data_IF_167676750642
#
_entry.id   IF_167676750642
#
_cell.length_a   1.000
_cell.length_b   1.000
_cell.length_c   1.000
_cell.angle_alpha   90.00
_cell.angle_beta   90.00
_cell.angle_gamma   90.00
#
_symmetry.space_group_name_H-M   'P 1'
#
loop_
_entity.id
_entity.type
_entity.pdbx_description
1 polymer ?
#
# COMPACT_ATOMS: atom_id res chain seq x y z
N UNK A 1 26.10 7.46 -18.32
CA UNK A 1 25.78 8.56 -18.51
C UNK A 1 25.58 9.54 -19.91
N UNK A 2 25.36 8.56 -21.19
CA UNK A 2 24.98 8.78 -22.01
C UNK A 2 23.29 9.78 -22.18
N UNK A 3 22.37 8.82 -21.02
CA UNK A 3 20.74 9.31 -21.61
C UNK A 3 20.77 11.15 -21.02
N UNK A 4 21.65 11.62 -20.07
CA UNK A 4 21.95 13.01 -19.42
C UNK A 4 22.35 13.77 -20.19
N UNK A 5 22.93 13.45 -21.37
CA UNK A 5 23.53 14.74 -22.01
C UNK A 5 22.16 15.36 -23.40
N UNK A 6 21.10 14.80 -23.78
CA UNK A 6 19.97 14.90 -23.78
C UNK A 6 19.08 15.98 -23.38
N UNK A 7 19.26 16.26 -22.08
CA UNK A 7 17.98 16.94 -20.77
C UNK A 7 18.85 17.91 -20.69
N UNK A 8 19.61 18.74 -21.02
CA UNK A 8 20.55 19.84 -20.25
C UNK A 8 20.26 21.09 -21.17
N UNK A 9 19.87 21.46 -22.43
CA UNK A 9 19.58 22.18 -23.19
C UNK A 9 18.37 22.50 -23.96
N UNK A 10 16.89 22.31 -22.88
CA UNK A 10 15.88 22.45 -23.57
C UNK A 10 15.45 23.84 -22.77
N UNK A 11 14.48 24.68 -23.50
CA UNK A 11 13.59 25.71 -23.01
C UNK A 11 12.71 25.31 -22.59
N UNK A 12 12.49 26.08 -21.89
CA UNK A 12 10.76 26.04 -20.99
C UNK A 12 9.97 25.54 -21.26
N UNK A 13 9.48 25.29 -22.38
CA UNK A 13 8.62 25.37 -23.18
C UNK A 13 8.14 23.98 -24.15
N UNK A 14 9.36 23.00 -24.03
CA UNK A 14 9.10 22.01 -25.19
C UNK A 14 9.09 20.71 -24.43
N UNK A 15 7.47 20.20 -24.35
CA UNK A 15 7.66 18.70 -23.50
C UNK A 15 8.44 17.88 -24.35
N UNK A 16 8.62 17.17 -23.16
CA UNK A 16 9.44 15.89 -23.59
C UNK A 16 8.96 14.72 -24.45
N UNK A 17 9.89 14.28 -25.45
CA UNK A 17 8.69 12.92 -26.89
C UNK A 17 8.50 11.95 -25.71
N UNK A 18 7.23 11.52 -26.31
CA UNK A 18 6.30 10.94 -25.60
C UNK A 18 5.16 10.92 -24.66
N UNK A 19 5.23 12.39 -24.21
CA UNK A 19 3.97 12.76 -22.94
C UNK A 19 2.80 12.33 -23.96
N UNK A 20 2.45 12.64 -24.89
CA UNK A 20 0.94 12.54 -25.71
C UNK A 20 1.02 10.93 -25.85
N UNK A 21 1.76 10.06 -26.05
CA UNK A 21 1.51 8.73 -25.91
C UNK A 21 2.21 7.63 -24.52
N UNK A 22 1.95 8.34 -23.66
CA UNK A 22 1.93 8.02 -22.52
C UNK A 22 0.80 8.34 -21.87
N UNK A 23 -0.31 6.72 -21.31
CA UNK A 23 -1.84 7.25 -20.49
C UNK A 23 -1.30 7.14 -19.09
N UNK A 24 -1.41 8.15 -18.12
CA UNK A 24 -1.05 7.95 -16.75
C UNK A 24 -1.79 6.93 -15.80
N UNK A 25 -1.53 6.73 -15.18
CA UNK A 25 -2.49 5.50 -13.87
C UNK A 25 -2.77 6.83 -13.14
N UNK A 26 -4.51 6.48 -12.73
CA UNK A 26 -5.18 7.24 -12.26
C UNK A 26 -4.94 8.76 -12.21
N UNK A 27 -4.63 9.22 -13.13
CA UNK A 27 -4.56 10.95 -13.80
C UNK A 27 -5.54 11.41 -14.61
N UNK A 28 -6.69 12.66 -14.05
CA UNK A 28 -7.31 12.81 -15.32
C UNK A 28 -7.08 13.62 -16.92
N UNK A 29 -7.84 13.40 -17.51
CA UNK A 29 -7.43 13.09 -18.88
C UNK A 29 -7.68 14.79 -19.31
N UNK A 30 -8.14 15.77 -18.68
CA UNK A 30 -8.53 17.00 -18.80
C UNK A 30 -7.44 17.68 -18.39
N UNK A 31 -5.95 17.05 -17.46
CA UNK A 31 -4.71 17.69 -17.22
C UNK A 31 -4.13 17.49 -17.64
N UNK A 32 -3.22 19.36 -17.87
CA UNK A 32 -2.35 18.79 -18.83
C UNK A 32 -0.99 18.33 -18.43
N UNK A 33 -0.58 16.91 -18.90
CA UNK A 33 0.09 16.08 -18.36
C UNK A 33 1.71 16.66 -18.96
N UNK A 34 2.06 17.56 -19.75
CA UNK A 34 2.95 18.03 -20.26
C UNK A 34 3.44 19.22 -18.71
N UNK A 35 3.20 19.60 -18.03
CA UNK A 35 3.24 20.48 -17.00
C UNK A 35 3.63 19.50 -15.68
N UNK A 36 3.66 18.71 -15.92
CA UNK A 36 3.79 16.89 -14.55
C UNK A 36 5.05 16.88 -14.35
N UNK A 37 5.62 16.63 -13.37
CA UNK A 37 7.12 16.84 -12.58
C UNK A 37 7.74 15.81 -13.53
N UNK A 38 8.89 15.81 -14.05
CA UNK A 38 9.18 14.15 -14.56
C UNK A 38 10.86 14.04 -13.64
N UNK A 39 10.60 13.15 -13.03
CA UNK A 39 11.43 12.40 -12.56
C UNK A 39 12.76 11.74 -12.93
N UNK A 40 13.71 12.02 -12.75
CA UNK A 40 14.89 11.77 -13.69
C UNK A 40 15.75 10.72 -12.33
N UNK A 41 16.11 11.36 -11.43
CA UNK A 41 17.09 10.30 -10.23
C UNK A 41 16.46 10.52 -8.74
N UNK A 42 16.59 9.57 -8.17
CA UNK A 42 16.53 9.11 -6.82
C UNK A 42 17.86 8.83 -5.75
N UNK A 43 18.12 9.35 -4.58
CA UNK A 43 18.96 9.16 -3.50
C UNK A 43 18.35 8.76 -2.41
N UNK A 44 18.70 7.94 -1.71
CA UNK A 44 18.02 8.11 -0.08
C UNK A 44 16.79 8.47 -0.52
N UNK A 45 16.02 9.38 0.86
CA UNK A 45 14.90 9.81 0.88
C UNK A 45 14.28 10.76 -0.30
N UNK A 46 15.26 11.11 -1.33
CA UNK A 46 15.24 12.29 -2.05
C UNK A 46 15.07 12.07 -3.53
N UNK A 47 14.12 13.11 -4.65
CA UNK A 47 14.13 12.55 -6.06
C UNK A 47 14.20 13.81 -6.72
N UNK A 48 14.63 13.79 -7.99
CA UNK A 48 15.16 14.89 -8.38
C UNK A 48 14.21 14.93 -10.00
N UNK A 49 13.65 16.18 -10.24
CA UNK A 49 13.16 16.23 -11.73
C UNK A 49 14.10 16.87 -12.71
N UNK A 50 13.54 16.67 -14.13
CA UNK A 50 14.57 16.84 -15.07
C UNK A 50 14.65 18.55 -15.18
N UNK A 51 14.21 19.36 -14.46
CA UNK A 51 14.34 20.76 -14.30
C UNK A 51 15.72 20.65 -13.15
N UNK A 52 16.05 19.99 -12.32
CA UNK A 52 17.09 19.75 -11.14
C UNK A 52 16.47 19.98 -9.42
N UNK A 53 14.81 20.43 -9.30
CA UNK A 53 14.28 20.47 -8.33
C UNK A 53 14.10 19.19 -7.50
N UNK A 54 14.75 19.20 -6.37
CA UNK A 54 15.12 18.40 -5.21
C UNK A 54 13.67 18.40 -4.52
N UNK A 55 12.96 16.93 -3.98
CA UNK A 55 12.08 16.73 -3.01
C UNK A 55 12.06 15.45 -1.96
N UNK A 56 11.64 15.75 -1.24
CA UNK A 56 11.56 14.85 0.13
C UNK A 56 10.49 14.32 -0.89
N UNK A 57 11.14 12.85 -1.12
CA UNK A 57 10.09 11.68 -1.29
C UNK A 57 8.92 11.17 -0.43
N UNK A 58 8.53 11.99 0.79
CA UNK A 58 7.06 11.24 1.51
C UNK A 58 6.48 10.88 1.17
N UNK A 59 5.77 9.83 -0.31
CA UNK A 59 5.53 8.66 -0.03
C UNK A 59 6.31 7.42 -0.30
N UNK A 60 7.34 7.33 -0.01
CA UNK A 60 8.29 6.22 -1.28
C UNK A 60 7.79 6.05 -2.42
N UNK A 61 7.90 6.94 -3.47
CA UNK A 61 7.07 6.51 -4.54
C UNK A 61 5.68 6.18 -4.34
N UNK A 62 4.90 5.38 -4.07
CA UNK A 62 3.55 4.70 -3.80
C UNK A 62 3.68 3.68 -2.95
N UNK A 63 4.00 4.15 -1.66
CA UNK A 63 4.16 3.22 -0.56
C UNK A 63 5.40 2.06 -0.63
N UNK A 64 6.45 2.30 -1.53
CA UNK A 64 6.94 1.06 -1.91
C UNK A 64 8.57 0.89 -1.87
N UNK A 65 9.35 2.18 -1.74
CA UNK A 65 10.99 2.25 -1.91
C UNK A 65 11.32 2.30 -0.39
N UNK A 66 11.35 1.56 0.70
CA UNK A 66 11.78 1.18 1.66
C UNK A 66 12.87 1.41 1.96
N UNK A 67 13.52 1.26 1.19
CA UNK A 67 15.36 0.82 1.64
C UNK A 67 16.04 2.52 1.01
N UNK A 68 15.06 3.40 0.49
CA UNK A 68 15.44 4.57 0.11
C UNK A 68 16.02 4.35 -1.29
N UNK A 69 16.00 5.31 -2.68
CA UNK A 69 16.67 5.34 -4.21
C UNK A 69 18.06 5.15 -4.05
N UNK A 70 18.77 4.91 -5.30
CA UNK A 70 19.84 4.99 -5.58
C UNK A 70 20.03 3.44 -4.84
N UNK A 71 19.79 2.75 -4.32
CA UNK A 71 20.39 1.12 -3.46
C UNK A 71 21.74 0.59 -5.21
N UNK A 72 23.16 0.84 -5.57
CA UNK A 72 23.88 0.18 -6.49
C UNK A 72 23.72 -1.32 -6.14
N UNK A 73 23.94 -1.65 -4.84
CA UNK A 73 23.52 -3.11 -4.33
C UNK A 73 22.55 -3.84 -5.01
N UNK A 74 21.02 -3.27 -4.86
CA UNK A 74 20.25 -4.01 -5.47
C UNK A 74 20.35 -4.01 -7.36
N UNK A 75 20.70 -2.83 -7.89
CA UNK A 75 21.39 -2.58 -8.97
C UNK A 75 22.42 -3.93 -9.68
N UNK A 76 23.24 -3.93 -8.74
CA UNK A 76 24.75 -5.21 -8.53
C UNK A 76 24.07 -6.38 -8.98
N UNK A 77 22.83 -6.66 -7.82
CA UNK A 77 22.39 -8.29 -7.62
C UNK A 77 21.93 -8.05 -8.83
N UNK A 78 20.93 -7.34 -8.96
CA UNK A 78 19.72 -7.70 -10.11
C UNK A 78 20.93 -8.20 -11.56
N UNK A 79 22.21 -7.13 -11.88
CA UNK A 79 22.59 -7.60 -13.06
C UNK A 79 23.19 -8.51 -12.86
N UNK A 80 24.05 -9.22 -12.32
CA UNK A 80 24.43 -10.09 -11.63
C UNK A 80 23.63 -11.43 -12.43
N UNK A 81 22.27 -11.47 -11.53
CA UNK A 81 21.64 -13.03 -11.89
C UNK A 81 20.91 -12.36 -13.34
N UNK A 82 20.69 -11.13 -13.81
CA UNK A 82 20.32 -11.30 -15.38
C UNK A 82 21.39 -12.48 -16.06
N UNK A 83 23.25 -12.27 -15.83
CA UNK A 83 23.72 -12.79 -16.62
C UNK A 83 23.84 -14.38 -16.35
N UNK A 84 23.47 -14.52 -15.13
CA UNK A 84 23.54 -15.91 -14.82
C UNK A 84 21.96 -16.77 -15.10
N UNK A 85 21.23 -15.92 -14.36
CA UNK A 85 19.85 -16.93 -15.33
C UNK A 85 18.81 -15.51 -15.34
N UNK A 86 18.83 -15.23 -16.66
CA UNK A 86 17.57 -13.84 -16.90
C UNK A 86 15.96 -14.22 -16.32
N UNK A 87 15.87 -14.93 -16.52
CA UNK A 87 14.06 -15.88 -16.39
C UNK A 87 14.04 -17.35 -16.91
N UNK A 88 13.20 -17.82 -16.10
CA UNK A 88 12.96 -19.34 -15.78
C UNK A 88 11.51 -19.32 -15.14
N UNK A 89 10.68 -19.58 -15.18
CA UNK A 89 9.11 -20.34 -14.67
C UNK A 89 9.39 -21.01 -13.46
N UNK A 90 8.31 -20.61 -12.63
CA UNK A 90 8.24 -22.27 -11.64
C UNK A 90 6.61 -22.90 -11.77
N UNK A 91 6.43 -23.24 -12.78
CA UNK A 91 5.69 -23.90 -13.43
C UNK A 91 5.94 -24.94 -13.12
N UNK A 92 7.14 -25.81 -13.70
CA UNK A 92 7.14 -27.37 -13.51
C UNK A 92 8.89 -27.21 -13.02
N UNK A 93 9.13 -26.49 -12.90
CA UNK A 93 10.55 -26.51 -12.64
C UNK A 93 10.90 -25.55 -11.18
N UNK A 94 12.20 -25.41 -10.73
CA UNK A 94 12.49 -24.24 -9.63
C UNK A 94 13.70 -23.68 -10.06
N UNK A 95 14.28 -22.83 -9.51
CA UNK A 95 15.46 -21.99 -9.41
C UNK A 95 16.12 -21.43 -8.17
N UNK A 96 17.15 -21.26 -7.80
CA UNK A 96 17.51 -21.11 -6.41
C UNK A 96 17.25 -19.74 -5.60
N UNK A 97 17.02 -18.83 -6.61
CA UNK A 97 16.69 -17.70 -5.90
C UNK A 97 14.79 -17.57 -5.65
N UNK A 98 14.26 -18.30 -6.33
CA UNK A 98 12.75 -18.58 -5.56
C UNK A 98 12.82 -19.59 -4.64
N UNK A 99 13.44 -20.43 -4.52
CA UNK A 99 13.82 -21.12 -3.36
C UNK A 99 14.51 -20.67 -1.86
N UNK A 100 15.31 -19.89 -2.50
CA UNK A 100 15.81 -18.82 -1.21
C UNK A 100 15.13 -17.73 -0.49
N UNK A 101 14.23 -17.14 -1.28
CA UNK A 101 13.24 -16.06 -0.90
C UNK A 101 12.02 -17.04 -0.50
N UNK A 102 11.78 -17.93 -0.94
CA UNK A 102 10.29 -18.71 -0.10
C UNK A 102 10.86 -19.06 1.21
N UNK A 103 11.64 -19.23 1.67
CA UNK A 103 12.16 -19.97 2.95
C UNK A 103 12.75 -18.82 3.72
N UNK A 104 13.54 -17.38 3.11
CA UNK A 104 13.59 -16.14 3.99
C UNK A 104 11.76 -15.48 4.22
N UNK A 105 11.35 -16.15 3.25
CA UNK A 105 10.00 -14.84 3.63
C UNK A 105 9.37 -16.18 4.95
N UNK A 106 9.19 -17.36 4.57
CA UNK A 106 8.65 -18.29 5.60
C UNK A 106 9.60 -18.13 7.25
N UNK A 107 11.04 -17.46 7.37
CA UNK A 107 11.58 -17.45 8.36
C UNK A 107 10.58 -15.83 9.28
N UNK A 108 10.49 -14.92 8.40
CA UNK A 108 10.50 -13.77 8.83
C UNK A 108 8.68 -13.63 9.06
N UNK A 109 7.93 -14.50 8.31
CA UNK A 109 6.35 -14.45 8.26
C UNK A 109 5.90 -14.96 9.59
N UNK A 110 4.53 -13.96 10.48
CA UNK A 110 4.01 -14.43 11.39
C UNK A 110 3.45 -16.02 11.70
N UNK A 111 4.06 -16.67 13.13
CA UNK A 111 2.94 -17.84 13.22
C UNK A 111 3.74 -18.84 12.24
N UNK A 112 3.01 -19.38 11.87
CA UNK A 112 2.85 -20.45 10.80
C UNK A 112 2.79 -20.64 8.98
N UNK A 113 2.68 -19.35 9.00
CA UNK A 113 3.17 -18.89 7.20
C UNK A 113 4.07 -18.54 6.79
N UNK A 114 4.08 -20.37 5.93
CA UNK A 114 5.14 -20.53 5.29
C UNK A 114 5.28 -21.17 4.01
N UNK A 115 4.05 -21.47 3.36
CA UNK A 115 4.38 -21.59 1.88
C UNK A 115 3.70 -20.35 1.10
N UNK A 116 4.72 -20.15 0.21
CA UNK A 116 4.77 -19.12 -0.80
C UNK A 116 4.20 -18.89 -1.87
N UNK A 117 3.36 -18.57 -2.49
CA UNK A 117 3.06 -18.43 -4.09
C UNK A 117 3.32 -17.12 -4.18
N UNK A 118 3.82 -16.97 -5.30
CA UNK A 118 4.64 -16.06 -5.55
C UNK A 118 3.93 -15.18 -7.13
N UNK A 119 3.63 -14.04 -7.50
CA UNK A 119 2.97 -13.38 -8.40
C UNK A 119 3.53 -11.64 -8.42
N UNK A 120 3.36 -11.03 -9.65
CA UNK A 120 4.12 -9.72 -9.97
C UNK A 120 3.43 -8.58 -9.27
N UNK A 121 2.50 -8.84 -8.64
CA UNK A 121 1.61 -7.23 -7.86
C UNK A 121 1.18 -7.82 -6.73
N UNK A 122 0.62 -6.37 -5.83
CA UNK A 122 -0.52 -6.61 -5.32
C UNK A 122 -2.14 -7.03 -5.72
N UNK A 123 -2.54 -7.03 -7.08
CA UNK A 123 -3.61 -6.75 -7.39
C UNK A 123 -3.90 -8.59 -7.66
N UNK A 124 -3.03 -9.06 -8.80
CA UNK A 124 -2.59 -10.05 -8.73
C UNK A 124 -2.46 -11.03 -7.22
N UNK A 125 -2.06 -10.46 -6.65
CA UNK A 125 -1.96 -11.35 -4.91
C UNK A 125 -2.99 -11.41 -4.26
N UNK A 126 -3.71 -10.35 -4.50
CA UNK A 126 -5.25 -10.41 -4.13
C UNK A 126 -6.26 -11.14 -4.92
N UNK A 127 -6.17 -11.59 -6.13
CA UNK A 127 -6.81 -12.56 -7.01
C UNK A 127 -6.59 -14.08 -6.79
N UNK A 128 -4.96 -14.37 -6.13
CA UNK A 128 -4.73 -15.44 -5.30
C UNK A 128 -4.97 -15.81 -4.16
N UNK A 129 -5.41 -14.89 -3.68
CA UNK A 129 -6.02 -15.11 -2.16
C UNK A 129 -7.53 -15.24 -2.18
N UNK A 130 -8.58 -15.23 -3.02
CA UNK A 130 -9.82 -15.17 -3.51
C UNK A 130 -9.95 -16.79 -4.14
N UNK A 131 -8.52 -17.18 -5.06
CA UNK A 131 -8.89 -18.50 -5.28
C UNK A 131 -8.46 -19.58 -4.44
N UNK A 132 -7.51 -19.13 -3.74
CA UNK A 132 -6.67 -19.95 -2.94
C UNK A 132 -7.89 -19.95 -1.57
N UNK A 133 -8.44 -19.35 -1.05
CA UNK A 133 -9.87 -19.32 -0.10
C UNK A 133 -10.74 -20.36 -0.88
N UNK A 134 -11.07 -20.01 -1.81
CA UNK A 134 -12.20 -20.90 -2.69
C UNK A 134 -11.54 -22.56 -3.07
N UNK A 135 -10.81 -22.33 -3.35
CA UNK A 135 -10.04 -23.96 -3.54
C UNK A 135 -9.59 -24.98 -2.14
N UNK A 136 -9.60 -24.27 -1.27
CA UNK A 136 -9.20 -24.06 0.12
C UNK A 136 -10.75 -25.35 0.63
N UNK A 137 -11.66 -24.35 1.14
CA UNK A 137 -13.18 -24.62 1.12
C UNK A 137 -13.66 -26.04 0.25
N UNK A 138 -13.32 -26.15 -0.94
CA UNK A 138 -13.76 -27.14 -1.83
C UNK A 138 -13.05 -28.23 -1.58
N UNK A 139 -11.36 -28.09 -1.16
CA UNK A 139 -11.01 -29.08 -0.57
C UNK A 139 -11.17 -30.26 0.60
N UNK A 140 -11.85 -28.99 1.83
CA UNK A 140 -12.48 -29.72 3.07
C UNK A 140 -13.79 -30.03 2.48
N UNK A 141 -14.66 -30.14 1.19
CA UNK A 141 -15.67 -30.46 1.48
C UNK A 141 -16.68 -29.69 1.53
N UNK A 142 -16.58 -27.88 1.76
CA UNK A 142 -17.58 -26.89 1.65
C UNK A 142 -17.44 -26.20 0.26
N UNK A 143 -18.18 -26.36 -1.08
CA UNK A 143 -17.65 -26.15 -2.19
C UNK A 143 -18.64 -25.06 -2.32
N UNK A 144 -19.61 -24.61 -1.51
CA UNK A 144 -20.28 -23.60 -1.53
C UNK A 144 -19.85 -22.18 -0.52
N UNK A 145 -18.49 -22.24 -0.14
CA UNK A 145 -18.23 -21.32 0.83
C UNK A 145 -17.71 -20.41 -0.64
N UNK A 146 -17.95 -19.27 -1.15
CA UNK A 146 -16.95 -18.50 -1.32
C UNK A 146 -17.18 -16.89 -2.07
N UNK A 147 -17.74 -16.60 -1.15
CA UNK A 147 -18.13 -15.17 -1.09
C UNK A 147 -17.02 -14.75 0.09
N UNK A 148 -16.49 -13.16 -0.30
CA UNK A 148 -15.31 -12.46 0.04
C UNK A 148 -15.87 -10.97 1.03
N UNK A 149 -15.51 -10.89 2.26
CA UNK A 149 -15.98 -9.90 2.72
C UNK A 149 -14.77 -8.95 2.94
N UNK A 150 -14.90 -7.56 2.90
CA UNK A 150 -14.05 -6.61 2.78
C UNK A 150 -14.61 -5.35 4.00
N UNK A 151 -13.80 -4.23 3.82
CA UNK A 151 -14.16 -2.81 4.14
C UNK A 151 -14.37 -1.82 3.18
N UNK A 152 -15.47 -0.97 3.93
CA UNK A 152 -16.10 -0.02 3.04
C UNK A 152 -14.98 1.22 3.14
N UNK A 153 -14.32 1.71 1.96
CA UNK A 153 -13.49 2.66 1.32
C UNK A 153 -12.26 1.55 1.46
N UNK A 154 -12.13 0.51 1.83
CA UNK A 154 -10.63 -0.78 1.75
C UNK A 154 -9.94 -0.14 0.07
N UNK A 155 -8.72 -0.51 -0.21
CA UNK A 155 -8.54 -0.64 -1.27
C UNK A 155 -7.37 -2.00 -1.81
N UNK A 156 -7.81 -2.99 -2.42
CA UNK A 156 -6.83 -4.39 -2.53
C UNK A 156 -6.88 -4.55 -3.79
N UNK A 157 -6.66 -3.29 -4.92
CA UNK A 157 -6.53 -3.62 -6.15
C UNK A 157 -7.06 -3.17 -6.75
N UNK A 158 -6.60 -2.91 -8.52
CA UNK A 158 -7.95 -3.17 -9.70
C UNK A 158 -7.53 -4.40 -11.09
N UNK A 159 -7.46 -5.29 -10.43
CA UNK A 159 -7.80 -6.28 -11.46
C UNK A 159 -9.43 -6.42 -10.84
N UNK A 160 -10.43 -6.91 -11.75
CA UNK A 160 -11.64 -7.25 -11.46
C UNK A 160 -11.98 -8.18 -10.53
N UNK A 161 -10.98 -9.22 -10.23
CA UNK A 161 -11.64 -9.91 -8.24
C UNK A 161 -11.11 -8.64 -7.54
N UNK A 162 -9.92 -8.32 -7.57
CA UNK A 162 -9.34 -7.51 -6.54
C UNK A 162 -10.03 -6.18 -6.14
N UNK A 163 -10.71 -5.42 -7.54
CA UNK A 163 -11.26 -4.22 -7.80
C UNK A 163 -13.12 -4.66 -6.97
N UNK A 164 -13.58 -5.76 -7.14
CA UNK A 164 -14.86 -6.68 -6.35
C UNK A 164 -14.21 -6.73 -4.80
N UNK A 165 -13.31 -6.53 -4.59
CA UNK A 165 -13.00 -7.04 -2.98
C UNK A 165 -12.66 -5.25 -2.41
N UNK A 166 -11.99 -4.27 -3.73
CA UNK A 166 -11.74 -3.02 -3.17
C UNK A 166 -13.42 -2.36 -2.41
N UNK A 167 -13.27 -1.83 -1.71
CA UNK A 167 -14.64 -0.83 -0.93
C UNK A 167 -14.78 0.36 -1.29
N UNK A 168 -14.26 0.55 -2.52
CA UNK A 168 -14.68 2.49 -2.98
C UNK A 168 -15.61 2.49 -4.16
N UNK A 169 -16.76 2.63 -3.97
CA UNK A 169 -17.34 2.59 -5.25
C UNK A 169 -17.32 3.12 -6.43
N UNK A 170 -16.55 4.64 -6.55
CA UNK A 170 -15.96 5.19 -7.64
C UNK A 170 -15.18 4.52 -8.84
N UNK A 171 -14.39 3.58 -8.27
CA UNK A 171 -13.59 2.65 -8.49
C UNK A 171 -14.11 1.97 -9.28
N UNK A 172 -15.13 1.37 -8.99
CA UNK A 172 -16.37 -0.05 -9.58
C UNK A 172 -16.61 0.78 -10.61
N UNK A 173 -17.53 1.80 -10.24
CA UNK A 173 -18.62 2.20 -11.50
C UNK A 173 -18.62 2.45 -12.65
N UNK A 174 -17.04 2.77 -13.86
CA UNK A 174 -17.06 2.77 -14.65
C UNK A 174 -16.51 1.14 -15.14
N UNK A 175 -16.17 0.42 -14.20
CA UNK A 175 -16.44 -1.25 -14.78
C UNK A 175 -17.09 -2.18 -14.39
N UNK A 176 -18.57 -2.21 -13.95
CA UNK A 176 -19.54 -2.74 -13.78
C UNK A 176 -20.33 -2.98 -15.08
N UNK A 177 -20.54 -4.76 -14.97
CA UNK A 177 -20.98 -5.12 -13.47
C UNK A 177 -19.47 -6.11 -13.13
N UNK A 178 -19.08 -5.80 -11.95
CA UNK A 178 -17.90 -6.84 -11.71
C UNK A 178 -18.61 -7.99 -10.93
N UNK A 179 -17.59 -9.18 -10.80
CA UNK A 179 -18.09 -10.49 -10.27
C UNK A 179 -19.12 -10.41 -9.21
N UNK A 180 -19.81 -11.29 -8.86
CA UNK A 180 -20.43 -11.30 -7.74
C UNK A 180 -19.77 -12.18 -6.10
N UNK A 181 -20.40 -11.78 -5.03
CA UNK A 181 -20.15 -12.55 -3.77
C UNK A 181 -18.77 -11.72 -3.23
N UNK A 182 -18.79 -10.72 -3.47
CA UNK A 182 -18.01 -9.61 -2.41
C UNK A 182 -18.82 -8.52 -1.78
N UNK A 183 -18.36 -8.43 -0.55
CA UNK A 183 -19.59 -7.61 0.19
C UNK A 183 -18.85 -6.86 1.52
N UNK A 184 -18.98 -5.40 2.09
CA UNK A 184 -18.43 -4.56 2.43
C UNK A 184 -19.24 -4.19 3.96
N UNK A 185 -18.35 -3.78 4.91
CA UNK A 185 -19.06 -3.29 6.07
C UNK A 185 -18.05 -2.29 6.65
N UNK A 186 -19.08 -1.64 7.43
CA UNK A 186 -17.78 -0.49 7.97
C UNK A 186 -16.76 -0.50 8.50
N UNK A 187 -16.41 0.58 7.82
CA UNK A 187 -14.93 0.76 7.93
C UNK A 187 -14.95 1.28 9.67
N UNK A 188 -13.30 1.03 10.50
CA UNK A 188 -12.81 1.29 11.82
C UNK A 188 -13.47 2.73 12.39
N UNK A 189 -13.25 3.76 11.15
CA UNK A 189 -13.36 5.07 11.43
C UNK A 189 -15.37 5.28 11.73
N UNK A 190 -16.06 4.78 10.31
CA UNK A 190 -16.97 4.78 10.37
C UNK A 190 -18.03 4.26 11.53
N UNK A 191 -17.50 2.91 12.42
CA UNK A 191 -18.28 2.37 13.56
C UNK A 191 -16.80 1.83 14.13
N UNK A 192 -15.96 2.86 15.22
CA UNK A 192 -14.96 2.28 15.91
C UNK A 192 -15.42 1.12 16.53
N UNK A 193 -16.43 0.98 17.25
CA UNK A 193 -16.40 -0.13 18.16
C UNK A 193 -17.52 -1.31 17.89
N UNK A 194 -18.43 -1.40 16.82
CA UNK A 194 -18.81 -2.01 16.38
C UNK A 194 -18.44 -2.72 14.86
N UNK A 195 -17.35 -2.25 14.55
CA UNK A 195 -16.65 -2.46 12.95
C UNK A 195 -16.46 -4.09 13.18
N UNK A 196 -16.03 -4.70 13.92
CA UNK A 196 -15.53 -6.31 14.13
C UNK A 196 -17.21 -6.91 14.37
N UNK A 197 -17.98 -6.42 14.99
CA UNK A 197 -19.21 -7.34 14.96
C UNK A 197 -19.96 -6.86 13.78
N UNK A 198 -20.29 -6.01 13.19
CA UNK A 198 -20.58 -5.65 11.60
C UNK A 198 -19.89 -6.81 11.07
N UNK A 199 -18.64 -7.44 10.88
CA UNK A 199 -18.01 -8.42 9.76
C UNK A 199 -18.61 -9.83 10.54
N UNK A 200 -19.36 -10.04 11.67
CA UNK A 200 -20.39 -11.27 12.43
C UNK A 200 -21.60 -10.74 11.74
N UNK A 201 -22.16 -10.05 12.15
CA UNK A 201 -23.63 -9.60 11.31
C UNK A 201 -24.10 -10.29 9.55
N UNK A 202 -22.87 -9.45 9.13
CA UNK A 202 -22.49 -9.90 7.72
C UNK A 202 -22.45 -11.23 7.43
N UNK A 203 -21.52 -11.96 8.04
CA UNK A 203 -21.45 -13.53 7.81
C UNK A 203 -22.72 -13.79 8.09
N UNK A 204 -23.47 -13.82 9.19
CA UNK A 204 -24.77 -14.36 9.60
C UNK A 204 -25.90 -14.48 8.68
N UNK A 205 -25.90 -12.81 7.47
CA UNK A 205 -26.89 -12.78 6.74
C UNK A 205 -26.33 -13.06 5.56
N UNK A 206 -25.21 -13.53 5.28
CA UNK A 206 -24.70 -13.88 3.43
C UNK A 206 -24.77 -15.77 3.79
N UNK A 207 -24.92 -15.92 5.03
CA UNK A 207 -24.85 -17.44 5.55
C UNK A 207 -23.11 -17.91 5.75
N UNK A 208 -23.23 -18.12 6.88
CA UNK A 208 -21.93 -18.40 7.36
C UNK A 208 -21.30 -19.65 6.57
N UNK A 209 -22.18 -20.57 6.17
CA UNK A 209 -21.21 -21.80 4.96
C UNK A 209 -21.22 -21.26 3.76
N UNK A 210 -21.59 -20.51 3.39
CA UNK A 210 -20.94 -19.06 1.78
C UNK A 210 -19.93 -18.68 1.95
N UNK A 211 -19.36 -18.59 3.13
CA UNK A 211 -18.39 -16.80 3.04
C UNK A 211 -17.37 -17.87 3.43
N UNK A 212 -16.38 -17.67 2.67
CA UNK A 212 -15.05 -18.23 2.44
C UNK A 212 -13.80 -17.42 3.00
N UNK A 213 -13.80 -16.31 3.01
CA UNK A 213 -12.85 -15.42 3.72
C UNK A 213 -13.21 -13.55 3.87
N UNK A 214 -12.63 -13.05 5.00
CA UNK A 214 -12.22 -11.84 5.38
C UNK A 214 -11.57 -11.22 5.03
N UNK A 215 -11.35 -10.45 4.29
CA UNK A 215 -9.64 -9.30 3.81
C UNK A 215 -9.61 -8.05 4.31
N UNK A 216 -9.23 -7.76 4.90
CA UNK A 216 -8.53 -6.39 5.81
C UNK A 216 -7.21 -6.26 5.49
N UNK A 217 -7.22 -4.57 5.29
CA UNK A 217 -5.65 -4.09 5.40
C UNK A 217 -5.25 -3.92 7.28
N UNK A 218 -3.74 -4.60 7.72
CA UNK A 218 -3.71 -4.04 9.20
C UNK A 218 -3.74 -2.72 9.66
N UNK A 219 -3.18 -1.57 8.66
CA UNK A 219 -4.01 -0.02 8.50
C UNK A 219 -4.18 0.45 8.03
N UNK A 220 -5.48 0.42 7.38
CA UNK A 220 -6.38 0.79 6.47
C UNK A 220 -6.28 2.13 5.85
N UNK A 221 -5.40 2.22 3.90
CA UNK A 221 -4.77 2.84 3.47
C UNK A 221 -5.80 4.10 3.00
N UNK A 222 -6.64 3.46 2.22
CA UNK A 222 -7.77 4.50 1.58
C UNK A 222 -8.88 5.03 3.08
N UNK A 223 -9.21 6.36 3.37
CA UNK A 223 -9.44 7.43 3.98
C UNK A 223 -8.54 8.11 5.27
N UNK A 224 -7.55 7.37 4.68
CA UNK A 224 -6.13 7.60 5.61
C UNK A 224 -5.80 7.30 6.89
N UNK A 225 -5.02 6.00 6.35
CA UNK A 225 -4.05 5.98 7.67
C UNK A 225 -4.98 5.07 8.58
N UNK A 226 -6.08 4.72 8.80
CA UNK A 226 -6.98 4.25 9.65
C UNK A 226 -6.42 2.81 10.37
N UNK A 227 -5.85 3.54 11.32
CA UNK A 227 -5.38 2.32 12.66
C UNK A 227 -6.60 1.92 13.39
N UNK A 228 -6.66 0.40 13.63
CA UNK A 228 -8.05 0.12 14.17
C UNK A 228 -7.68 -0.01 15.63
N UNK A 229 -8.99 -0.13 16.14
CA UNK A 229 -8.81 0.62 17.34
C UNK A 229 -8.56 -0.92 18.54
N UNK A 230 -8.05 -0.69 19.83
CA UNK A 230 -7.95 -1.76 20.80
C UNK A 230 -9.02 -3.02 20.29
N UNK A 231 -7.75 -4.26 20.09
CA UNK A 231 -8.78 -5.47 20.26
C UNK A 231 -9.63 -5.92 18.99
N UNK A 232 -9.78 -4.93 17.99
CA UNK A 232 -10.44 -5.09 16.57
C UNK A 232 -9.77 -6.54 15.79
N UNK A 233 -8.33 -6.48 15.73
CA UNK A 233 -8.33 -7.46 15.06
C UNK A 233 -8.12 -9.28 16.08
N UNK A 234 -8.35 -8.89 16.89
CA UNK A 234 -8.24 -10.48 18.08
C UNK A 234 -9.92 -10.59 18.04
N UNK A 235 -10.81 -9.75 18.33
CA UNK A 235 -12.13 -9.65 17.82
C UNK A 235 -12.33 -10.96 16.43
N UNK A 236 -11.46 -10.01 15.27
CA UNK A 236 -11.86 -10.15 14.22
C UNK A 236 -11.65 -12.04 13.96
N UNK A 237 -10.37 -12.20 14.60
CA UNK A 237 -9.91 -13.66 14.43
C UNK A 237 -10.69 -14.23 15.58
N UNK A 238 -11.36 -13.89 16.25
CA UNK A 238 -12.53 -14.93 16.88
C UNK A 238 -13.83 -15.39 16.43
N UNK A 239 -13.86 -13.97 15.42
CA UNK A 239 -15.84 -14.26 14.85
C UNK A 239 -14.99 -15.38 13.95
N UNK A 240 -13.84 -15.61 13.01
CA UNK A 240 -13.52 -16.00 11.92
C UNK A 240 -13.02 -17.91 12.36
N UNK A 241 -12.69 -17.70 13.25
CA UNK A 241 -12.71 -18.98 13.94
C UNK A 241 -13.89 -20.22 14.49
N UNK A 242 -14.76 -18.91 14.56
CA UNK A 242 -16.03 -19.30 15.17
C UNK A 242 -16.79 -19.64 14.13
N UNK A 243 -16.81 -19.34 13.19
CA UNK A 243 -17.66 -19.47 11.59
C UNK A 243 -17.12 -20.59 10.47
N UNK A 244 -15.56 -20.75 10.81
CA UNK A 244 -14.93 -21.24 10.04
C UNK A 244 -14.60 -20.53 8.87
N UNK A 245 -14.55 -19.47 8.55
CA UNK A 245 -14.18 -18.38 7.39
C UNK A 245 -12.58 -17.99 7.91
N UNK A 246 -11.81 -17.74 6.51
CA UNK A 246 -10.34 -17.42 6.33
C UNK A 246 -10.25 -16.21 6.86
N UNK A 247 -9.32 -15.47 7.90
CA UNK A 247 -8.89 -14.44 7.93
C UNK A 247 -7.31 -13.79 7.19
N UNK A 248 -7.58 -13.52 6.26
CA UNK A 248 -6.79 -12.71 5.12
C UNK A 248 -6.25 -11.08 5.82
N UNK A 249 -4.58 -11.19 5.63
CA UNK A 249 -4.74 -9.87 6.21
C UNK A 249 -3.51 -9.13 5.03
N UNK A 250 -4.27 -8.41 4.19
CA UNK A 250 -3.51 -7.54 3.02
C UNK A 250 -3.16 -6.55 3.46
N UNK A 251 -1.36 -7.35 3.52
CA UNK A 251 -0.29 -6.61 3.78
C UNK A 251 0.67 -5.54 2.72
N UNK A 252 -0.07 -5.44 1.93
CA UNK A 252 0.99 -5.10 0.34
C UNK A 252 1.10 -3.73 0.77
N UNK A 253 0.78 -2.85 1.83
CA UNK A 253 1.31 -1.79 1.86
C UNK A 253 2.39 -1.94 3.52
N UNK A 254 1.72 -2.29 4.13
CA UNK A 254 2.06 -2.69 5.66
C UNK A 254 3.37 -3.32 5.88
N UNK A 255 3.51 -4.27 4.66
CA UNK A 255 4.46 -5.19 5.21
C UNK A 255 6.22 -4.65 5.15
N UNK A 256 7.12 -5.14 4.94
CA UNK A 256 8.30 -4.90 5.05
C UNK A 256 8.86 -3.96 5.77
N UNK A 257 8.43 -3.61 7.25
CA UNK A 257 8.76 -2.60 7.94
C UNK A 257 8.43 -1.46 8.20
N UNK A 258 6.85 -1.59 7.09
CA UNK A 258 6.43 0.29 7.08
C UNK A 258 5.28 0.50 8.20
N UNK A 259 5.35 -0.61 9.18
CA UNK A 259 4.49 -0.53 10.55
C UNK A 259 5.64 -1.11 11.53
N UNK A 260 6.88 -1.07 11.29
CA UNK A 260 8.30 -1.28 12.31
C UNK A 260 7.79 -2.98 12.28
N UNK A 261 7.35 -3.66 11.41
CA UNK A 261 7.21 -5.26 11.62
C UNK A 261 7.05 -5.77 10.04
N UNK A 262 7.59 -7.13 9.85
CA UNK A 262 7.65 -7.54 8.92
C UNK A 262 6.63 -8.07 8.08
N UNK A 263 5.60 -8.05 8.18
CA UNK A 263 3.88 -7.89 7.65
C UNK A 263 3.01 -7.08 8.16
N UNK A 264 3.59 -6.56 9.42
CA UNK A 264 2.50 -5.75 9.80
C UNK A 264 1.05 -5.81 10.85
N UNK A 265 1.24 -7.05 10.62
CA UNK A 265 -0.52 -7.13 11.44
C UNK A 265 0.37 -8.12 12.87
N UNK A 266 1.53 -8.31 13.03
CA UNK A 266 2.44 -8.42 14.33
C UNK A 266 1.88 -7.22 15.24
N UNK A 267 1.76 -6.21 14.94
CA UNK A 267 1.54 -5.31 15.59
C UNK A 267 0.23 -5.27 16.21
N UNK A 268 -0.70 -6.27 16.17
CA UNK A 268 -2.09 -6.66 16.63
C UNK A 268 -2.06 -8.19 17.34
N UNK A 269 -0.83 -8.64 17.21
CA UNK A 269 -0.53 -10.25 17.76
C UNK A 269 -2.37 -10.98 17.54
N UNK A 270 -2.10 -10.76 16.32
CA UNK A 270 -2.76 -11.66 15.41
C UNK A 270 -2.11 -12.87 14.26
N UNK A 271 -2.29 -14.09 13.92
CA UNK A 271 -1.87 -14.52 13.21
C UNK A 271 -2.95 -15.06 11.68
N UNK A 272 -2.91 -14.55 10.99
CA UNK A 272 -4.37 -14.98 9.59
C UNK A 272 -3.34 -16.64 9.08
N UNK A 273 -5.00 -16.76 8.58
CA UNK A 273 -4.62 -17.68 7.83
C UNK A 273 -3.57 -17.20 6.52
N UNK A 274 -4.30 -16.29 5.73
CA UNK A 274 -2.91 -15.93 4.28
C UNK A 274 -2.63 -14.15 5.20
N UNK A 275 -1.44 -13.72 4.50
CA UNK A 275 -1.43 -12.94 4.14
C UNK A 275 -0.67 -12.81 2.68
N UNK A 276 -1.39 -11.21 1.90
CA UNK A 276 -0.26 -10.84 0.78
C UNK A 276 0.26 -9.66 0.80
N UNK A 277 1.39 -9.84 -0.26
CA UNK A 277 2.73 -8.57 0.02
C UNK A 277 2.53 -8.49 -1.42
N UNK A 278 3.46 -6.84 -1.53
CA UNK A 278 4.05 -6.65 -2.63
C UNK A 278 5.10 -5.66 -2.98
N UNK A 279 4.96 -4.53 -3.31
CA UNK A 279 5.59 -3.25 -3.06
C UNK A 279 7.30 -2.95 -2.34
N UNK A 280 6.67 -3.00 -0.89
CA UNK A 280 8.06 -2.86 0.11
C UNK A 280 8.84 -4.39 -0.15
N UNK A 281 8.88 -5.34 -0.68
CA UNK A 281 9.85 -6.59 -0.97
C UNK A 281 10.82 -6.86 -1.88
N UNK A 282 10.62 -5.81 -2.58
CA UNK A 282 11.71 -5.13 -3.25
C UNK A 282 12.33 -3.84 -3.20
N UNK A 283 11.51 -3.10 -2.46
CA UNK A 283 11.28 -1.48 -2.50
C UNK A 283 11.10 -0.87 -3.93
N UNK A 284 10.31 -1.69 -4.52
CA UNK A 284 10.04 -0.92 -5.68
C UNK A 284 11.22 -0.85 -7.24
N UNK A 285 12.30 -1.52 -6.56
CA UNK A 285 13.52 -1.43 -7.64
C UNK A 285 12.70 -2.69 -9.20
N UNK A 286 12.19 -3.72 -8.92
CA UNK A 286 11.66 -4.97 -9.44
C UNK A 286 10.04 -5.15 -9.24
N UNK A 287 8.98 -5.37 -10.32
CA UNK A 287 7.78 -5.82 -9.62
C UNK A 287 7.50 -7.12 -8.66
N UNK A 288 7.28 -7.02 -7.76
CA UNK A 288 6.81 -8.60 -7.35
C UNK A 288 5.87 -8.53 -6.35
N UNK A 289 5.00 -9.18 -5.92
CA UNK A 289 4.34 -9.67 -4.70
C UNK A 289 3.84 -11.48 -4.52
N UNK A 290 3.47 -11.67 -3.81
CA UNK A 290 2.71 -12.71 -3.68
C UNK A 290 1.69 -13.14 -2.21
N UNK A 291 1.34 -14.48 -1.63
CA UNK A 291 0.65 -14.92 -0.58
C UNK A 291 1.50 -15.75 0.16
N UNK A 292 1.72 -15.37 1.03
CA UNK A 292 1.85 -16.47 2.67
C UNK A 292 0.84 -17.34 3.00
N UNK A 293 1.02 -18.47 3.24
CA UNK A 293 0.09 -19.02 3.39
C UNK A 293 0.35 -20.58 4.62
N UNK A 294 -1.10 -20.22 5.27
CA UNK A 294 -0.36 -21.15 6.79
C UNK A 294 -0.28 -22.53 6.57
N UNK A 295 0.24 -23.02 7.46
CA UNK A 295 0.58 -24.37 7.54
C UNK A 295 -0.77 -25.47 7.66
N UNK A 296 -1.49 -25.27 7.96
CA UNK A 296 -2.77 -25.91 7.96
C UNK A 296 -3.31 -25.97 6.61
N UNK A 297 -3.74 -24.86 5.95
CA UNK A 297 -3.79 -24.56 4.67
C UNK A 297 -2.98 -25.05 3.50
N UNK A 298 -2.09 -24.84 3.50
CA UNK A 298 -0.73 -25.74 2.63
C UNK A 298 -0.65 -26.98 2.72
N UNK A 299 -1.18 -27.70 3.48
CA UNK A 299 -1.46 -29.01 4.17
C UNK A 299 -2.28 -29.70 3.32
N UNK A 300 -3.46 -28.58 3.74
CA UNK A 300 -5.22 -29.13 3.08
C UNK A 300 -4.65 -29.18 1.82
N UNK A 301 -4.61 -28.37 0.98
CA UNK A 301 -4.22 -27.85 -0.63
C UNK A 301 -3.50 -29.29 -0.86
N UNK A 302 -2.48 -29.71 -0.66
CA UNK A 302 -1.69 -30.65 -0.73
C UNK A 302 -1.42 -32.00 -0.58
N UNK A 303 -2.93 -32.34 0.28
CA UNK A 303 -3.32 -33.48 0.25
C UNK A 303 -4.45 -33.80 -0.41
N UNK A 304 -5.33 -32.93 -0.74
CA UNK A 304 -6.81 -33.19 -0.91
C UNK A 304 -6.95 -32.00 -2.44
N UNK A 305 -6.42 -31.21 -2.73
CA UNK A 305 -6.23 -30.69 -4.08
C UNK A 305 -5.56 -31.34 -5.17
N UNK A 306 -6.01 -31.52 -6.38
CA UNK A 306 -5.48 -31.91 -7.51
C UNK A 306 -3.81 -31.32 -7.87
N UNK A 307 -4.31 -29.73 -7.83
CA UNK A 307 -3.66 -28.60 -8.29
C UNK A 307 -4.25 -27.62 -8.13
N UNK A 308 -3.73 -26.45 -7.91
CA UNK A 308 -3.88 -24.94 -7.89
C UNK A 308 -3.65 -24.56 -9.67
N UNK A 309 -4.75 -24.99 -9.68
CA UNK A 309 -5.40 -23.94 -11.22
C UNK A 309 -4.90 -22.49 -11.64
N UNK A 310 -3.71 -22.12 -11.17
CA UNK A 310 -3.56 -20.60 -11.23
C UNK A 310 -2.00 -20.25 -11.55
N UNK A 311 -1.54 -19.38 -12.06
CA UNK A 311 0.18 -18.79 -12.20
C UNK A 311 0.26 -17.68 -12.95
N UNK A 312 1.04 -16.94 -12.20
CA UNK A 312 1.46 -15.92 -12.99
C UNK A 312 3.03 -16.40 -14.08
N UNK A 313 3.07 -15.81 -15.38
CA UNK A 313 4.08 -15.66 -15.76
C UNK A 313 5.76 -15.43 -15.39
N UNK A 314 5.33 -14.10 -14.83
CA UNK A 314 6.96 -13.93 -13.98
C UNK A 314 6.68 -13.97 -12.55
N UNK A 315 5.96 -14.56 -12.30
CA UNK A 315 5.56 -15.04 -10.37
C UNK A 315 7.25 -15.65 -10.06
N UNK A 316 7.72 -15.37 -8.62
CA UNK A 316 9.02 -15.59 -8.32
C UNK A 316 10.04 -15.33 -9.63
N UNK A 317 10.09 -15.03 -10.40
CA UNK A 317 11.16 -13.99 -11.28
C UNK A 317 12.52 -14.22 -11.36
N UNK A 318 13.74 -14.61 -11.54
CA UNK A 318 14.99 -14.96 -10.77
C UNK A 318 15.49 -13.34 -10.40
N UNK A 319 15.54 -12.09 -11.27
CA UNK A 319 16.05 -11.29 -11.16
C UNK A 319 15.46 -10.85 -9.88
N UNK A 320 13.67 -10.65 -10.19
CA UNK A 320 13.36 -10.13 -9.16
C UNK A 320 13.05 -10.66 -7.33
N UNK A 321 13.91 -12.26 -7.12
CA UNK A 321 13.46 -12.50 -6.34
C UNK A 321 14.79 -12.34 -5.56
N UNK A 322 16.19 -12.10 -6.57
CA UNK A 322 17.23 -11.83 -5.72
C UNK A 322 17.94 -10.48 -5.69
N UNK A 323 17.08 -9.45 -5.94
CA UNK A 323 16.53 -8.12 -5.26
C UNK A 323 16.08 -8.19 -4.17
N UNK A 324 14.45 -9.02 -3.96
CA UNK A 324 13.99 -9.09 -3.44
C UNK A 324 14.86 -9.82 -1.52
N UNK A 325 15.50 -10.80 -1.91
CA UNK A 325 16.55 -11.41 -1.12
C UNK A 325 17.47 -10.09 -0.33
N UNK A 326 18.21 -9.16 -1.48
CA UNK A 326 18.90 -8.56 -0.99
C UNK A 326 18.51 -7.09 -0.57
N UNK A 327 17.04 -7.06 -0.96
CA UNK A 327 16.55 -5.76 0.13
C UNK A 327 16.04 -6.31 1.47
N UNK A 328 15.90 -7.32 1.64
CA UNK A 328 15.27 -7.82 2.77
C UNK A 328 16.74 -8.16 3.84
N UNK A 329 18.00 -8.07 2.99
CA UNK A 329 19.50 -8.20 3.69
C UNK A 329 19.52 -6.82 4.29
N UNK A 330 19.24 -5.95 3.41
CA UNK A 330 19.68 -4.30 3.46
C UNK A 330 19.07 -3.94 5.08
N UNK A 331 17.68 -4.28 4.94
CA UNK A 331 16.71 -3.86 5.99
C UNK A 331 16.97 -4.52 7.32
N UNK A 332 17.32 -6.05 7.01
CA UNK A 332 18.23 -6.42 8.26
C UNK A 332 19.45 -6.34 8.77
N UNK A 333 20.47 -5.31 8.18
CA UNK A 333 21.50 -4.72 8.10
C UNK A 333 21.67 -3.52 8.63
N UNK A 334 20.80 -2.38 8.22
CA UNK A 334 20.63 -1.16 8.63
C UNK A 334 19.82 -1.12 9.48
N UNK A 335 19.17 -2.19 10.13
CA UNK A 335 18.32 -2.09 11.45
C UNK A 335 16.93 -1.41 11.05
N UNK A 336 16.26 -1.35 10.24
CA UNK A 336 15.37 -0.39 9.24
C UNK A 336 14.05 -0.68 10.23
N UNK A 337 13.73 -1.99 11.02
CA UNK A 337 12.41 -1.91 11.15
C UNK A 337 12.64 -1.70 12.69
N UNK A 338 13.70 -1.48 13.14
CA UNK A 338 13.96 -0.70 14.92
C UNK A 338 14.08 0.56 14.31
N UNK A 339 14.73 1.13 13.28
CA UNK A 339 14.40 2.82 12.87
C UNK A 339 12.97 3.33 13.24
N UNK A 340 12.30 2.64 12.17
CA UNK A 340 10.73 2.93 12.22
C UNK A 340 10.65 2.66 13.62
N UNK A 341 10.72 2.21 14.73
CA UNK A 341 9.92 1.61 16.35
C UNK A 341 10.57 2.94 17.10
N UNK A 342 11.83 3.10 16.52
CA UNK A 342 12.59 4.58 17.40
C UNK A 342 12.52 5.83 16.42
N UNK A 343 11.37 6.19 16.12
CA UNK A 343 11.13 7.61 14.99
C UNK A 343 9.28 7.36 15.34
N UNK A 344 8.80 6.71 14.83
CA UNK A 344 7.20 6.17 14.59
C UNK A 344 6.43 7.63 15.78
N UNK A 345 7.13 8.11 17.04
CA UNK A 345 6.71 8.49 18.21
C UNK A 345 7.43 10.01 17.91
N UNK A 346 8.35 9.99 17.36
CA UNK A 346 8.80 11.35 16.97
C UNK A 346 8.63 12.14 15.80
N UNK A 347 7.68 11.10 14.62
CA UNK A 347 7.12 11.66 13.77
C UNK A 347 5.90 12.13 13.57
N UNK A 348 4.79 11.13 14.90
CA UNK A 348 3.56 11.47 15.25
C UNK A 348 3.50 12.90 15.78
N UNK A 349 4.72 12.79 16.65
CA UNK A 349 4.86 14.24 17.49
C UNK A 349 5.09 15.55 16.75
N UNK A 350 5.68 15.57 15.83
CA UNK A 350 5.66 16.20 15.01
C UNK A 350 4.41 16.74 14.24
N UNK A 351 3.94 15.90 13.55
CA UNK A 351 2.38 15.73 13.27
C UNK A 351 1.94 16.71 13.80
N UNK A 352 1.77 15.76 15.01
CA UNK A 352 0.51 16.70 16.08
C UNK A 352 0.56 17.63 16.48
N UNK A 353 2.12 18.04 16.69
CA UNK A 353 2.28 19.26 17.00
C UNK A 353 2.31 20.74 15.57
N UNK A 354 2.45 20.25 14.51
CA UNK A 354 2.26 21.03 13.62
C UNK A 354 0.54 21.24 13.68
N UNK A 355 -0.32 20.20 13.55
CA UNK A 355 -1.96 20.15 13.57
C UNK A 355 -2.08 21.53 14.98
N UNK A 356 -1.84 21.02 16.08
CA UNK A 356 -1.96 22.00 17.26
C UNK A 356 -2.09 23.46 16.72
N UNK A 357 -1.10 24.12 15.35
CA UNK A 357 -1.05 25.53 15.36
C UNK A 357 -2.11 25.85 14.29
N UNK A 358 -2.73 24.61 13.35
CA UNK A 358 -3.58 24.66 12.36
C UNK A 358 -5.20 24.29 12.59
N UNK A 359 -6.20 25.25 12.77
CA UNK A 359 -7.44 25.11 13.10
C UNK A 359 -8.18 24.26 12.02
N UNK A 360 -7.71 24.30 10.77
CA UNK A 360 -8.30 23.26 9.53
C UNK A 360 -8.19 22.04 9.57
N UNK A 361 -7.04 21.47 10.44
CA UNK A 361 -6.61 19.86 10.69
C UNK A 361 -7.84 19.62 11.62
N UNK A 362 -8.34 18.41 10.87
CA UNK A 362 -9.26 17.63 12.05
C UNK A 362 -8.79 16.31 12.74
N UNK A 363 -7.89 15.69 12.04
CA UNK A 363 -7.02 14.62 12.74
C UNK A 363 -6.17 14.24 12.65
N UNK A 364 -5.17 13.92 13.13
CA UNK A 364 -3.85 13.43 12.67
C UNK A 364 -3.97 11.71 13.40
N UNK A 365 -3.73 10.56 12.50
CA UNK A 365 -3.19 9.31 12.80
C UNK A 365 -2.38 8.57 12.10
N UNK A 366 -1.85 7.71 12.48
CA UNK A 366 -0.89 6.64 11.71
C UNK A 366 -0.11 5.69 12.91
N UNK A 367 0.57 4.80 12.14
CA UNK A 367 1.29 3.73 12.86
C UNK A 367 2.32 3.96 11.85
N UNK A 368 3.55 3.58 13.01
CA UNK A 368 5.62 3.33 11.97
C UNK A 368 5.28 4.73 11.35
N UNK A 369 5.89 4.62 10.38
CA UNK A 369 6.04 5.42 9.02
C UNK A 369 4.96 5.50 8.38
N UNK A 370 3.55 5.34 8.83
CA UNK A 370 2.94 5.24 7.44
C UNK A 370 1.44 6.37 8.43
N UNK A 371 1.63 7.55 8.04
CA UNK A 371 0.50 8.77 8.77
C UNK A 371 -0.45 9.31 7.73
N UNK A 372 -1.41 9.91 8.21
CA UNK A 372 -2.32 10.62 7.74
C UNK A 372 -2.84 11.83 8.56
N UNK A 373 -2.93 13.20 7.73
CA UNK A 373 -3.41 14.49 8.49
C UNK A 373 -4.95 14.95 7.68
N UNK A 374 -5.76 14.78 7.93
CA UNK A 374 -7.53 14.77 7.95
C UNK A 374 -7.52 16.15 8.34
N UNK A 375 -8.07 17.11 6.74
CA UNK A 375 -8.43 18.36 6.72
C UNK A 375 -9.69 18.76 7.09
N UNK A 376 -10.51 19.38 7.72
CA UNK A 376 -11.89 19.85 7.27
C UNK A 376 -12.30 20.55 6.20
N UNK A 377 -12.86 19.96 5.18
CA UNK A 377 -13.67 20.31 3.69
C UNK A 377 -14.52 21.81 3.98
N UNK A 378 -14.54 22.52 4.76
CA UNK A 378 -15.45 24.28 5.40
C UNK A 378 -14.43 25.50 5.20
N UNK A 379 -14.98 25.91 5.21
CA UNK A 379 -14.82 27.57 5.20
C UNK A 379 -14.55 28.00 6.71
N UNK A 380 -13.68 28.79 7.07
CA UNK A 380 -13.49 29.37 8.60
C UNK A 380 -15.06 29.64 9.10
N UNK A 381 -16.13 30.38 8.66
CA UNK A 381 -17.63 30.46 8.83
C UNK A 381 -18.29 29.36 8.69
N UNK A 382 -17.79 28.47 8.66
CA UNK A 382 -18.60 26.64 8.86
C UNK A 382 -19.52 26.27 7.45
N UNK A 383 -18.74 27.16 6.40
CA UNK A 383 -19.12 26.85 4.54
C UNK A 383 -18.56 25.82 4.11
N UNK A 384 -19.28 24.72 4.34
CA UNK A 384 -18.72 23.19 3.15
C UNK A 384 -18.37 24.14 2.13
N UNK A 385 -17.10 23.09 1.28
CA UNK A 385 -16.38 23.32 0.16
C UNK A 385 -17.28 21.72 -0.89
N UNK A 386 -17.13 21.83 -1.82
CA UNK A 386 -17.90 21.27 -2.81
C UNK A 386 -17.18 21.82 -3.93
N UNK A 387 -17.59 20.28 -4.91
CA UNK A 387 -17.37 20.27 -6.27
C UNK A 387 -16.06 21.08 -6.83
N UNK A 388 -16.45 21.67 -7.51
CA UNK A 388 -14.62 22.74 -8.00
C UNK A 388 -14.51 23.46 -7.12
N UNK A 389 -15.07 24.17 -6.17
CA UNK A 389 -14.51 25.01 -5.16
C UNK A 389 -13.44 23.94 -4.01
N UNK A 390 -14.15 22.62 -3.71
CA UNK A 390 -13.21 21.52 -3.24
C UNK A 390 -11.79 21.55 -4.16
N UNK A 391 -12.12 20.87 -5.28
CA UNK A 391 -10.79 20.77 -6.24
C UNK A 391 -9.97 21.49 -6.12
N UNK A 392 -10.22 23.28 -6.13
CA UNK A 392 -9.84 24.39 -6.16
C UNK A 392 -8.59 23.95 -5.21
N UNK A 393 -9.11 23.96 -3.88
CA UNK A 393 -8.33 24.34 -2.90
C UNK A 393 -7.54 23.09 -2.15
N UNK A 394 -8.49 21.73 -2.34
CA UNK A 394 -7.25 20.75 -1.87
C UNK A 394 -6.24 20.27 -3.15
N UNK A 395 -6.96 20.55 -4.28
CA UNK A 395 -6.12 19.71 -5.05
C UNK A 395 -4.98 21.11 -5.89
N UNK A 396 -5.76 22.19 -6.12
CA UNK A 396 -4.93 23.40 -6.44
C UNK A 396 -3.86 24.17 -5.14
N UNK A 397 -4.16 24.87 -3.85
CA UNK A 397 -3.47 25.03 -3.51
C UNK A 397 -2.75 24.03 -2.85
N UNK A 398 -3.01 23.39 -1.87
CA UNK A 398 -2.41 21.99 -0.83
C UNK A 398 -1.43 21.35 -1.83
N UNK A 399 -1.56 20.53 -3.02
CA UNK A 399 -0.87 19.84 -3.77
C UNK A 399 0.02 20.67 -4.30
N UNK A 400 0.22 22.09 -4.57
CA UNK A 400 0.76 22.64 -5.28
C UNK A 400 1.99 23.12 -3.74
N UNK A 401 1.24 23.79 -2.72
CA UNK A 401 2.24 24.57 -1.98
C UNK A 401 3.32 23.03 -1.45
N UNK A 402 2.60 21.81 -1.11
CA UNK A 402 3.75 20.71 -0.65
C UNK A 402 4.51 20.44 -1.38
N UNK A 403 4.16 20.29 -3.02
CA UNK A 403 5.21 20.63 -4.17
C UNK A 403 6.32 21.60 -4.55
N UNK A 404 5.78 23.12 -4.23
CA UNK A 404 6.29 24.08 -4.09
C UNK A 404 7.76 23.78 -2.67
N UNK A 405 7.26 23.27 -1.87
CA UNK A 405 8.33 23.45 -0.75
C UNK A 405 8.45 22.25 -0.91
N UNK A 406 9.11 21.27 -1.51
CA UNK A 406 10.23 20.43 -1.88
C UNK A 406 9.90 18.92 -1.38
N UNK A 407 8.11 18.64 -1.20
CA UNK A 407 7.68 17.51 -0.88
C UNK A 407 6.81 16.78 -1.28
N UNK A 408 7.13 15.81 -2.00
CA UNK A 408 6.20 14.71 -2.75
C UNK A 408 5.08 13.84 -1.84
N UNK A 409 4.04 13.67 -1.50
CA UNK A 409 3.07 12.80 -1.16
C UNK A 409 1.80 12.97 -1.57
N UNK A 410 1.06 12.03 -0.87
CA UNK A 410 -0.38 11.93 -1.50
C UNK A 410 -1.26 13.05 -0.79
N UNK A 411 -2.37 13.16 -1.60
CA UNK A 411 -3.24 13.81 -1.07
C UNK A 411 -4.85 13.35 -1.48
N UNK A 412 -5.24 12.69 -0.80
CA UNK A 412 -6.46 11.70 -1.14
C UNK A 412 -7.99 12.55 -1.04
N UNK A 413 -8.39 12.69 -2.61
CA UNK A 413 -9.61 13.60 -2.65
C UNK A 413 -10.39 13.12 -3.04
N UNK A 414 -10.79 12.17 -2.66
CA UNK A 414 -12.30 11.13 -2.72
C UNK A 414 -13.00 11.17 -2.25
N UNK A 415 -13.43 12.06 -1.34
CA UNK A 415 -14.52 12.41 -0.03
C UNK A 415 -13.57 12.70 0.99
N UNK A 416 -12.72 12.20 0.92
CA UNK A 416 -12.13 12.82 2.47
C UNK A 416 -10.81 13.07 2.26
N UNK A 417 -10.53 14.55 2.78
CA UNK A 417 -9.16 15.34 2.81
C UNK A 417 -7.97 14.70 3.22
N UNK A 418 -7.39 13.76 2.97
CA UNK A 418 -6.11 13.67 3.28
C UNK A 418 -4.87 13.54 3.07
N UNK A 419 -4.13 14.13 3.90
CA UNK A 419 -2.38 14.19 3.32
C UNK A 419 -1.89 13.02 3.73
N UNK A 420 -1.42 11.93 3.19
CA UNK A 420 -0.59 10.60 3.54
C UNK A 420 0.80 10.90 3.33
N UNK A 421 1.43 10.26 4.29
CA UNK A 421 2.70 10.00 4.43
C UNK A 421 2.75 8.65 4.36
N UNK A 422 4.24 8.13 4.01
CA UNK A 422 4.98 7.04 4.23
C UNK A 422 6.56 6.77 3.79
N UNK A 423 7.57 7.95 4.42
CA UNK A 423 8.50 8.15 3.63
C UNK A 423 9.28 6.77 3.53
N UNK A 424 10.62 6.61 3.50
CA UNK A 424 11.59 5.36 3.61
C UNK A 424 12.07 5.01 4.82
N UNK A 425 12.15 3.92 5.31
CA UNK A 425 12.58 3.79 6.34
C UNK A 425 13.80 4.14 6.73
N UNK A 426 14.51 4.57 5.60
CA UNK A 426 16.06 4.92 6.15
C UNK A 426 15.71 6.59 6.46
N UNK A 427 14.74 7.45 6.56
CA UNK A 427 14.21 8.49 6.89
C UNK A 427 14.91 8.62 8.36
N UNK A 428 15.59 9.99 8.72
CA UNK A 428 16.07 10.20 9.88
C UNK A 428 14.84 11.30 10.23
N UNK A 429 15.01 11.91 12.10
CA UNK A 429 14.78 12.58 12.50
C UNK A 429 14.23 14.09 11.51
N UNK A 430 15.39 14.60 10.70
CA UNK A 430 14.92 15.98 10.16
C UNK A 430 14.48 15.67 9.12
N UNK A 431 14.20 14.46 8.35
CA UNK A 431 13.58 13.91 7.07
C UNK A 431 12.26 14.30 7.79
N UNK A 432 11.97 13.89 8.41
CA UNK A 432 10.24 13.62 9.44
C UNK A 432 10.27 14.86 10.05
N UNK A 433 10.87 15.71 10.79
CA UNK A 433 10.69 17.02 11.00
C UNK A 433 10.09 17.83 9.44
N UNK A 434 11.31 18.05 8.81
CA UNK A 434 10.76 19.02 7.56
C UNK A 434 9.81 18.58 6.56
N UNK A 435 9.38 17.11 6.36
CA UNK A 435 7.63 16.91 6.22
C UNK A 435 6.74 17.55 6.99
N UNK A 436 6.69 17.33 8.70
CA UNK A 436 5.89 18.37 9.29
C UNK A 436 5.34 19.92 8.88
N UNK A 437 7.03 20.58 8.74
CA UNK A 437 7.16 21.48 8.84
C UNK A 437 6.74 22.03 7.37
N UNK A 438 7.14 21.37 6.06
CA UNK A 438 6.51 21.51 4.68
C UNK A 438 4.98 21.78 4.43
N UNK A 439 4.29 20.68 5.61
CA UNK A 439 2.95 20.69 5.78
C UNK A 439 2.27 21.99 6.60
N UNK A 440 2.97 21.99 7.56
CA UNK A 440 2.43 23.22 8.00
C UNK A 440 2.40 24.79 7.38
N UNK A 441 3.26 25.14 6.43
CA UNK A 441 3.81 25.76 5.35
C UNK A 441 2.26 25.64 4.18
N UNK A 442 2.35 24.62 3.95
CA UNK A 442 1.15 24.54 3.15
C UNK A 442 -0.40 24.49 3.80
N UNK A 443 -0.67 24.21 4.76
CA UNK A 443 -1.88 24.28 5.55
C UNK A 443 -1.96 25.74 5.93
N UNK A 444 -0.85 26.54 6.26
CA UNK A 444 -1.01 28.13 6.35
C UNK A 444 -1.93 28.89 5.18
N UNK A 445 -1.19 28.49 4.02
CA UNK A 445 -1.76 29.07 2.93
C UNK A 445 -3.33 28.66 2.84
N UNK A 446 -3.53 27.46 2.73
CA UNK A 446 -5.02 26.71 2.64
C UNK A 446 -5.91 26.98 3.93
N UNK A 447 -5.35 27.88 4.88
CA UNK A 447 -6.19 28.74 6.22
C UNK A 447 -6.75 29.90 5.34
N UNK A 448 -5.40 30.82 4.68
CA UNK A 448 -5.74 32.43 4.27
C UNK A 448 -6.97 32.30 2.90
N UNK A 449 -7.09 30.93 2.43
CA UNK A 449 -7.30 31.32 1.49
C UNK A 449 -9.27 30.67 1.82
N UNK A 450 -9.26 30.04 3.01
CA UNK A 450 -10.23 29.51 3.19
C UNK A 450 -10.98 30.58 4.68
N UNK A 451 -10.10 31.72 5.01
CA UNK A 451 -10.53 32.51 6.35
C UNK A 451 -10.30 32.27 7.31
N UNK A 452 -9.55 31.07 7.58
CA UNK A 452 -9.38 30.65 8.68
C UNK A 452 -8.10 31.52 9.52
N UNK A 453 -6.93 32.15 8.91
CA UNK A 453 -5.90 33.33 8.81
C UNK A 453 -6.08 34.70 7.73
N UNK A 454 -5.93 35.28 8.48
CA UNK A 454 -5.64 36.68 7.86
C UNK A 454 -4.19 37.32 6.91
#
# INVERSE_FOLDING_TARGET
MDVMRGLGERGESTPLPGVENLMLHFTPYAEDWSKLPVIVSGEGCYVTDDKGNSYIDGLAGLFTTQVGHGRSELAEVAAKQMKELGFFPNWSFQHPRSLELASKIAEIAPGDLNSTFFVSSGSEAVETVIKLARQYHKANGEPGRYKIISRDVAYHGTTMGALSVTGLPSFKAPFEPLPSGFFHVKNTQQDPEGAADAIEHMIEAEGPELVAAVILEPVQNAGGCLVPPPNYWKRVREICDHHGVLLVSDAVICAFGRLGEWFGIERFDVVPDMTSFAKGVTSGYLPMGGVVVGDKMASTLKERAPMFMHGSTFGGHPVSSAVALENIRIMEREDLLQNVHDLEGHFGDELKRMAADHPVVKEVRGMGFFWAVEVNPEKADGTPLRGDEYQRYFKGVVSRKLLEGGLICRFDDKDDPVIQFSPALTSDREVLSRIAEITGEALTELEKELGYRS
#
